data_IF_401586872969
#
_entry.id   IF_401586872969
#
_cell.length_a   1.000
_cell.length_b   1.000
_cell.length_c   1.000
_cell.angle_alpha   90.00
_cell.angle_beta   90.00
_cell.angle_gamma   90.00
#
_symmetry.space_group_name_H-M   'P 1'
#
loop_
_entity.id
_entity.type
_entity.pdbx_description
1 polymer ?
#
# COMPACT_ATOMS: atom_id res chain seq x y z
N UNK A 1 -29.16 19.15 27.06
CA UNK A 1 -27.77 19.56 27.24
C UNK A 1 -27.60 18.03 25.90
N UNK A 2 -26.48 18.82 25.40
CA UNK A 2 -25.60 18.10 24.06
C UNK A 2 -24.31 18.21 24.74
N UNK A 3 -23.97 17.07 25.07
CA UNK A 3 -22.36 17.10 25.57
C UNK A 3 -21.62 17.14 24.32
N UNK A 4 -21.09 18.31 24.25
CA UNK A 4 -19.92 18.14 22.63
C UNK A 4 -18.66 17.04 22.95
N UNK A 5 -18.61 16.34 22.03
CA UNK A 5 -17.66 15.28 22.25
C UNK A 5 -16.21 15.51 22.65
N UNK A 6 -15.39 14.41 23.36
CA UNK A 6 -13.96 15.17 23.58
C UNK A 6 -13.15 15.45 22.01
N UNK A 7 -12.12 15.80 21.84
CA UNK A 7 -11.25 16.36 20.66
C UNK A 7 -10.74 14.48 20.73
N UNK A 8 -10.81 13.94 21.57
CA UNK A 8 -10.47 12.17 21.47
C UNK A 8 -11.14 11.48 21.13
N UNK A 9 -12.54 11.71 20.83
CA UNK A 9 -13.39 11.25 20.63
C UNK A 9 -13.84 11.59 19.24
N UNK A 10 -13.57 13.08 18.38
CA UNK A 10 -13.56 12.90 17.51
C UNK A 10 -12.36 12.72 16.61
N UNK A 11 -11.28 12.66 16.84
CA UNK A 11 -10.35 12.26 16.76
C UNK A 11 -10.32 10.19 16.12
N UNK A 12 -11.05 9.60 17.09
CA UNK A 12 -11.48 8.18 17.12
C UNK A 12 -11.91 7.95 15.72
N UNK A 13 -13.54 8.92 15.90
CA UNK A 13 -14.15 8.63 15.35
C UNK A 13 -13.66 8.65 13.82
N UNK A 14 -12.72 10.02 13.41
CA UNK A 14 -12.56 10.02 12.03
C UNK A 14 -10.81 9.00 11.29
N UNK A 15 -10.60 8.33 12.56
CA UNK A 15 -9.56 7.42 12.42
C UNK A 15 -10.11 6.34 11.46
N UNK A 16 -11.51 6.12 12.16
CA UNK A 16 -12.49 4.59 11.92
C UNK A 16 -13.14 5.22 10.49
N UNK A 17 -13.87 6.22 10.88
CA UNK A 17 -14.17 6.78 9.09
C UNK A 17 -12.63 6.60 7.83
N UNK A 18 -11.99 7.08 8.21
CA UNK A 18 -11.01 7.08 7.18
C UNK A 18 -10.38 5.33 7.07
N UNK A 19 -10.35 4.82 7.87
CA UNK A 19 -10.04 3.22 8.04
C UNK A 19 -11.01 2.56 7.31
N UNK A 20 -12.42 2.61 6.97
CA UNK A 20 -13.61 2.49 6.30
C UNK A 20 -13.27 2.75 5.09
N UNK A 21 -13.16 4.13 5.02
CA UNK A 21 -12.46 4.69 3.10
C UNK A 21 -12.02 3.53 2.57
N UNK A 22 -10.64 3.52 3.09
CA UNK A 22 -9.46 2.45 2.81
C UNK A 22 -10.36 0.97 2.72
N UNK A 23 -10.74 0.72 3.36
CA UNK A 23 -11.37 -1.10 3.42
C UNK A 23 -12.51 -0.50 2.14
N UNK A 24 -13.16 0.31 1.70
CA UNK A 24 -13.76 0.47 0.34
C UNK A 24 -13.01 0.82 -0.42
N UNK A 25 -11.94 1.67 -0.56
CA UNK A 25 -11.05 1.14 -1.54
C UNK A 25 -10.47 0.15 -2.01
N UNK A 26 -10.01 -0.52 -1.12
CA UNK A 26 -8.72 -1.74 -1.15
C UNK A 26 -9.81 -2.87 -2.14
N UNK A 27 -11.45 -2.53 -1.02
CA UNK A 27 -12.39 -3.99 -1.99
C UNK A 27 -12.68 -3.74 -3.56
N UNK A 28 -12.57 -2.54 -3.96
CA UNK A 28 -12.76 -1.99 -5.14
C UNK A 28 -11.44 -2.67 -6.20
N UNK A 29 -12.05 -3.61 -7.31
CA UNK A 29 -11.35 -4.01 -8.16
C UNK A 29 -10.33 -2.98 -8.78
N UNK A 30 -10.71 -1.84 -9.09
CA UNK A 30 -10.35 -0.46 -10.26
C UNK A 30 -9.46 0.51 -9.17
N UNK A 31 -9.29 0.03 -8.33
CA UNK A 31 -8.28 0.95 -6.90
C UNK A 31 -7.32 1.22 -7.31
N UNK A 32 -6.92 2.22 -7.72
CA UNK A 32 -5.26 3.09 -7.56
C UNK A 32 -5.05 2.90 -6.35
N UNK A 33 -3.92 2.53 -6.93
CA UNK A 33 -2.22 2.37 -4.98
C UNK A 33 -2.61 3.81 -4.70
N UNK A 34 -2.55 4.84 -5.57
CA UNK A 34 -2.35 6.49 -5.05
C UNK A 34 -3.35 6.50 -4.30
N UNK A 35 -4.78 6.60 -4.32
CA UNK A 35 -5.72 6.45 -3.85
C UNK A 35 -5.36 6.06 -1.92
N UNK A 36 -4.60 4.54 -2.02
CA UNK A 36 -4.45 4.00 -0.74
C UNK A 36 -3.29 4.92 0.51
N UNK A 37 -2.19 5.45 -0.74
CA UNK A 37 -1.18 6.05 -0.16
C UNK A 37 -2.18 7.22 0.59
N UNK A 38 -2.79 7.88 0.18
CA UNK A 38 -3.23 9.61 0.70
C UNK A 38 -4.75 8.87 1.36
N UNK A 39 -5.01 8.09 1.65
CA UNK A 39 -5.40 7.38 3.06
C UNK A 39 -5.28 7.20 4.01
N UNK A 40 -3.70 6.52 3.76
CA UNK A 40 -2.50 6.00 4.81
C UNK A 40 -1.92 7.03 5.54
N UNK A 41 -1.84 8.03 4.90
CA UNK A 41 -1.18 9.44 5.04
C UNK A 41 -1.76 10.38 6.11
N UNK A 42 -3.22 10.14 5.57
CA UNK A 42 -4.04 11.28 6.17
C UNK A 42 -4.77 10.03 7.99
N UNK A 43 -4.52 8.62 7.89
CA UNK A 43 -4.78 7.80 8.70
C UNK A 43 -3.50 8.01 9.76
N UNK A 44 -2.35 8.44 9.08
CA UNK A 44 -1.55 8.48 10.51
C UNK A 44 -0.88 9.63 11.12
N UNK A 45 -1.38 10.42 10.21
CA UNK A 45 -1.82 12.27 10.98
C UNK A 45 -2.41 12.17 11.92
N UNK A 46 -3.78 11.58 11.83
CA UNK A 46 -4.89 11.25 13.16
C UNK A 46 -4.01 10.75 13.68
N UNK A 47 -3.70 9.73 13.90
CA UNK A 47 -3.09 8.48 15.06
C UNK A 47 -1.61 9.11 15.57
N UNK A 48 -0.68 10.20 14.96
CA UNK A 48 -0.08 10.82 15.69
C UNK A 48 -0.42 11.89 16.77
N UNK A 49 -1.92 12.76 16.32
CA UNK A 49 -3.23 13.50 17.37
C UNK A 49 -3.50 12.94 18.30
N UNK A 50 -3.85 11.70 18.49
CA UNK A 50 -4.13 10.67 19.16
C UNK A 50 -3.33 10.37 20.29
N UNK A 51 -1.74 10.34 20.00
CA UNK A 51 -0.67 9.42 20.61
C UNK A 51 -0.55 10.91 21.67
N UNK A 52 -0.21 11.99 21.19
CA UNK A 52 -0.08 13.23 21.13
C UNK A 52 -1.05 13.97 22.55
N UNK A 53 -2.31 13.37 22.42
CA UNK A 53 -3.16 13.39 23.47
C UNK A 53 -3.25 12.93 24.20
N UNK A 54 -3.17 11.62 23.98
CA UNK A 54 -3.50 10.26 24.98
C UNK A 54 -2.23 10.41 26.28
N UNK A 55 -1.06 10.89 25.70
CA UNK A 55 0.23 11.43 26.43
C UNK A 55 0.30 12.41 27.33
N UNK A 56 -1.13 13.56 27.35
CA UNK A 56 -0.94 14.67 27.67
C UNK A 56 -2.97 14.51 28.70
N UNK A 57 -3.67 13.98 28.04
CA UNK A 57 -4.65 13.28 29.25
C UNK A 57 -4.95 12.36 29.73
N UNK A 58 -4.18 11.62 29.67
CA UNK A 58 -4.18 9.74 29.90
C UNK A 58 -5.69 8.96 30.32
N UNK A 59 -6.36 9.82 29.95
CA UNK A 59 -8.02 9.35 29.83
C UNK A 59 -8.29 9.06 28.56
N UNK A 60 -8.96 7.76 28.01
CA UNK A 60 -9.67 7.27 26.81
C UNK A 60 -11.15 6.69 27.34
N UNK A 61 -11.76 7.88 26.38
CA UNK A 61 -13.29 7.43 26.87
C UNK A 61 -13.63 6.33 26.45
N UNK A 62 -14.71 5.41 26.99
CA UNK A 62 -14.83 3.76 26.68
C UNK A 62 -15.69 4.15 24.81
N UNK A 63 -16.69 4.97 24.49
CA UNK A 63 -16.86 5.63 23.32
C UNK A 63 -15.63 5.51 22.11
N UNK A 64 -14.62 6.25 22.21
CA UNK A 64 -13.23 6.58 21.81
C UNK A 64 -12.28 4.99 21.47
N UNK A 65 -12.71 4.54 22.68
CA UNK A 65 -11.82 3.23 22.98
C UNK A 65 -12.61 1.86 21.72
N UNK A 66 -13.98 2.29 21.40
CA UNK A 66 -14.80 1.40 20.74
C UNK A 66 -14.62 1.66 19.12
N UNK A 67 -14.62 2.70 19.06
CA UNK A 67 -14.33 3.55 17.56
C UNK A 67 -12.66 3.07 17.07
N UNK A 68 -11.75 3.46 17.83
CA UNK A 68 -10.36 2.59 17.99
C UNK A 68 -10.21 1.16 17.85
N UNK A 69 -10.99 0.27 18.90
CA UNK A 69 -11.19 -1.05 18.13
C UNK A 69 -11.76 -1.45 16.98
N UNK A 70 -12.69 -0.99 16.54
CA UNK A 70 -13.23 -1.31 15.35
C UNK A 70 -12.44 -0.93 14.14
N UNK A 71 -11.69 0.06 14.33
CA UNK A 71 -10.69 0.74 13.24
C UNK A 71 -9.76 -0.29 13.12
N UNK A 72 -9.08 -0.87 14.27
CA UNK A 72 -8.08 -2.01 14.63
C UNK A 72 -8.65 -3.25 14.11
N UNK A 73 -9.83 -3.56 13.78
CA UNK A 73 -10.61 -4.94 13.68
C UNK A 73 -10.81 -4.95 11.77
N UNK A 74 -10.56 -3.35 11.16
CA UNK A 74 -10.90 -3.48 9.91
C UNK A 74 -9.49 -4.10 9.70
N UNK A 75 -8.09 -3.07 10.03
CA UNK A 75 -6.97 -3.50 9.99
C UNK A 75 -6.25 -4.62 9.76
N UNK A 76 -6.99 -5.62 10.75
CA UNK A 76 -6.33 -6.77 10.61
C UNK A 76 -7.10 -7.96 9.67
N UNK A 77 -8.22 -7.39 9.17
CA UNK A 77 -8.23 -7.48 7.83
C UNK A 77 -7.71 -7.21 6.55
N UNK A 78 -7.47 -6.08 6.56
CA UNK A 78 -6.93 -5.46 4.86
C UNK A 78 -5.10 -5.65 5.26
N UNK A 79 -4.30 -5.80 5.93
CA UNK A 79 -3.02 -5.88 5.83
C UNK A 79 -2.90 -6.95 4.96
N UNK A 80 -3.67 -8.21 5.21
CA UNK A 80 -3.54 -9.20 4.38
C UNK A 80 -3.48 -9.05 3.15
N UNK A 81 -4.49 -8.46 2.80
CA UNK A 81 -5.18 -7.40 1.37
C UNK A 81 -4.31 -7.00 0.55
N UNK A 82 -3.53 -6.16 1.25
CA UNK A 82 -2.63 -4.92 0.89
C UNK A 82 -1.18 -6.00 0.58
N UNK A 83 -1.15 -6.90 1.25
CA UNK A 83 0.39 -7.85 1.11
C UNK A 83 0.13 -8.45 -0.39
N UNK A 84 -0.96 -9.14 -0.35
CA UNK A 84 -1.46 -9.58 -1.56
C UNK A 84 -1.27 -8.85 -3.08
N UNK A 85 -1.40 -7.39 -2.73
CA UNK A 85 -1.66 -6.98 -4.01
C UNK A 85 -0.14 -6.26 -4.28
N UNK A 86 0.72 -5.98 -3.18
CA UNK A 86 2.30 -5.38 -2.98
C UNK A 86 2.92 -7.11 -3.88
N UNK A 87 2.80 -8.06 -3.45
CA UNK A 87 3.04 -9.40 -3.85
C UNK A 87 2.82 -9.61 -5.29
N UNK A 88 1.93 -9.33 -5.67
CA UNK A 88 1.33 -9.59 -7.06
C UNK A 88 2.10 -7.98 -8.15
N UNK A 89 2.34 -7.00 -7.62
CA UNK A 89 3.24 -6.09 -8.05
C UNK A 89 4.70 -6.32 -8.10
N UNK A 90 5.17 -6.95 -7.15
CA UNK A 90 6.66 -7.43 -6.78
C UNK A 90 6.81 -8.76 -7.76
N UNK A 91 5.43 -9.63 -8.34
CA UNK A 91 5.76 -10.82 -9.26
C UNK A 91 5.62 -9.94 -11.10
N UNK A 92 5.12 -9.18 -11.15
CA UNK A 92 4.81 -8.44 -12.47
C UNK A 92 6.01 -7.32 -12.56
N UNK A 93 6.89 -6.90 -11.72
CA UNK A 93 8.14 -6.27 -11.85
C UNK A 93 9.30 -7.20 -12.54
N UNK A 94 9.10 -8.58 -11.59
CA UNK A 94 10.18 -9.54 -11.95
C UNK A 94 9.77 -10.00 -13.36
N UNK A 95 8.91 -10.12 -14.16
CA UNK A 95 8.62 -10.25 -15.17
C UNK A 95 9.21 -9.58 -16.07
N UNK A 96 8.62 -8.61 -16.02
CA UNK A 96 9.41 -7.07 -16.64
C UNK A 96 11.22 -7.13 -16.59
N UNK A 97 11.71 -7.53 -15.81
CA UNK A 97 13.28 -7.75 -15.19
C UNK A 97 13.61 -8.87 -16.28
N UNK A 98 12.90 -9.78 -16.57
CA UNK A 98 13.32 -10.64 -16.92
C UNK A 98 12.96 -10.71 -18.78
N UNK A 99 11.85 -10.30 -19.13
CA UNK A 99 11.57 -9.75 -20.58
C UNK A 99 12.64 -8.85 -21.23
N UNK A 100 13.12 -7.59 -20.34
CA UNK A 100 14.16 -7.07 -20.51
C UNK A 100 15.45 -7.41 -20.95
N UNK A 101 16.07 -8.37 -19.84
CA UNK A 101 17.08 -9.11 -19.90
C UNK A 101 17.05 -9.89 -21.38
N UNK A 102 16.04 -10.70 -21.36
CA UNK A 102 15.86 -11.85 -22.53
C UNK A 102 15.93 -11.05 -23.42
N UNK A 103 14.88 -9.68 -23.72
CA UNK A 103 15.16 -8.42 -25.21
C UNK A 103 16.98 -8.45 -25.34
N UNK A 104 17.44 -7.68 -24.29
CA UNK A 104 18.82 -6.64 -24.49
C UNK A 104 19.69 -8.24 -24.95
N UNK A 105 19.66 -9.82 -24.12
CA UNK A 105 20.62 -11.03 -24.65
C UNK A 105 19.93 -11.15 -26.15
N UNK A 106 18.76 -11.12 -27.18
CA UNK A 106 18.57 -11.25 -27.69
C UNK A 106 18.92 -10.03 -29.21
N UNK A 107 18.81 -8.84 -28.77
CA UNK A 107 19.27 -8.00 -28.91
C UNK A 107 20.94 -7.68 -29.18
N UNK A 108 21.43 -8.31 -28.10
CA UNK A 108 23.10 -8.09 -28.16
C UNK A 108 23.58 -9.35 -29.23
N UNK A 109 22.72 -10.55 -29.19
CA UNK A 109 22.81 -11.29 -30.41
C UNK A 109 22.81 -11.61 -31.71
N UNK A 110 21.83 -10.38 -32.04
CA UNK A 110 21.72 -9.52 -33.33
C UNK A 110 22.52 -8.72 -33.88
N UNK A 111 23.14 -8.30 -32.94
CA UNK A 111 24.87 -7.63 -33.02
C UNK A 111 25.90 -8.42 -33.32
N UNK A 112 25.87 -9.50 -33.07
CA UNK A 112 26.60 -11.02 -32.43
C UNK A 112 26.82 -11.48 -33.78
N UNK A 113 26.05 -11.28 -35.27
CA UNK A 113 26.22 -11.84 -35.90
C UNK A 113 26.87 -11.32 -37.56
N UNK A 114 27.95 -10.85 -36.90
CA UNK A 114 29.24 -10.33 -38.04
C UNK A 114 30.48 -11.10 -37.95
N UNK A 115 30.87 -11.85 -36.88
CA UNK A 115 32.18 -12.39 -37.18
C UNK A 115 31.81 -13.59 -37.38
N UNK A 116 31.49 -14.53 -38.18
CA UNK A 116 31.82 -16.14 -38.64
C UNK A 116 31.23 -16.52 -39.75
N UNK A 117 31.87 -15.68 -40.70
CA UNK A 117 31.21 -16.06 -41.84
C UNK A 117 32.22 -15.80 -43.29
N UNK A 118 33.72 -15.84 -42.71
CA UNK A 118 34.97 -16.05 -43.20
C UNK A 118 35.75 -16.89 -42.60
N UNK A 119 36.44 -18.00 -43.44
CA UNK A 119 37.24 -18.87 -43.17
C UNK A 119 36.54 -20.64 -43.35
N UNK A 120 36.77 -21.40 -43.90
CA UNK A 120 37.22 -21.23 -45.19
C UNK A 120 36.83 -22.53 -46.61
N UNK A 121 36.29 -21.76 -47.85
CA UNK A 121 36.22 -22.84 -48.85
C UNK A 121 37.10 -23.78 -49.49
N UNK A 122 37.87 -24.79 -49.19
CA UNK A 122 38.66 -25.55 -50.03
C UNK A 122 39.65 -24.75 -51.32
N UNK A 123 40.49 -24.85 -50.95
CA UNK A 123 41.28 -25.52 -52.27
C UNK A 123 42.75 -25.76 -51.17
#
# INVERSE_FOLDING_TARGET
MRIEPSELQRLASTILHITRELEKSILLEESEPETWNGLLEKRQQVMDQIDLLLVKSGNLEASALQNLQEAFMIDQKLVPLMNKERNAIEEKMKELNQIKVASNRYNNLSNLSGYGAFFDTKN
#
